data_IF_388978247590
#
_entry.id   IF_388978247590
#
_cell.length_a   1.000
_cell.length_b   1.000
_cell.length_c   1.000
_cell.angle_alpha   90.00
_cell.angle_beta   90.00
_cell.angle_gamma   90.00
#
_symmetry.space_group_name_H-M   'P 1'
#
loop_
_entity.id
_entity.type
_entity.pdbx_description
1 polymer ?
#
# COMPACT_ATOMS: atom_id res chain seq x y z
N UNK A 1 -35.46 -20.14 9.07
CA UNK A 1 -34.53 -19.75 9.39
C UNK A 1 -35.03 -17.97 8.28
N UNK A 2 -35.08 -16.67 8.86
CA UNK A 2 -35.64 -15.72 8.78
C UNK A 2 -34.60 -15.16 7.56
N UNK A 3 -35.13 -14.66 6.64
CA UNK A 3 -34.65 -14.22 5.45
C UNK A 3 -34.16 -12.64 5.68
N UNK A 4 -32.77 -12.36 5.73
CA UNK A 4 -32.56 -11.21 5.90
C UNK A 4 -32.40 -10.39 4.62
N UNK A 5 -33.04 -9.44 4.72
CA UNK A 5 -33.51 -8.54 3.40
C UNK A 5 -32.26 -7.66 3.53
N UNK A 6 -31.23 -7.55 2.14
CA UNK A 6 -30.19 -6.23 2.50
C UNK A 6 -30.62 -5.28 2.54
N UNK A 7 -30.20 -4.05 2.84
CA UNK A 7 -30.52 -2.65 2.87
C UNK A 7 -30.01 -2.18 1.93
N UNK A 8 -30.33 -1.24 0.87
CA UNK A 8 -29.37 -0.50 -0.14
C UNK A 8 -29.04 0.93 0.53
N UNK A 9 -27.72 0.80 -0.07
CA UNK A 9 -27.07 1.89 0.90
C UNK A 9 -26.94 3.23 -0.21
N UNK A 10 -27.59 4.60 0.73
CA UNK A 10 -27.73 5.43 0.16
C UNK A 10 -26.27 6.06 -0.56
N UNK A 11 -26.53 6.90 -1.34
CA UNK A 11 -25.18 7.83 -1.87
C UNK A 11 -25.42 8.65 -1.41
N UNK A 12 -23.67 9.26 -1.31
CA UNK A 12 -23.73 10.25 -0.15
C UNK A 12 -23.85 11.95 -1.10
N UNK A 13 -24.65 11.86 -2.01
CA UNK A 13 -25.58 12.98 -2.96
C UNK A 13 -27.06 13.25 -1.77
N UNK A 14 -28.00 11.74 -1.74
CA UNK A 14 -29.07 12.17 -1.53
C UNK A 14 -28.84 12.90 -0.05
N UNK A 15 -27.97 13.11 1.14
CA UNK A 15 -28.15 13.49 2.38
C UNK A 15 -28.16 14.90 1.96
N UNK A 16 -27.97 16.14 1.02
CA UNK A 16 -27.83 16.99 1.10
C UNK A 16 -29.16 17.94 0.57
N UNK A 17 -30.56 17.41 0.14
CA UNK A 17 -31.56 18.26 -0.39
C UNK A 17 -32.86 17.58 0.58
N UNK A 18 -33.54 18.61 0.92
CA UNK A 18 -34.85 18.25 1.90
C UNK A 18 -34.28 18.32 3.23
N UNK A 19 -34.66 19.23 4.15
CA UNK A 19 -35.95 20.39 4.56
C UNK A 19 -36.98 19.70 4.66
N UNK A 20 -37.95 20.00 6.05
CA UNK A 20 -38.56 20.46 6.76
C UNK A 20 -39.59 19.33 7.04
N UNK A 21 -39.69 19.77 8.92
CA UNK A 21 -41.18 19.53 9.29
C UNK A 21 -42.23 17.68 9.35
N UNK A 22 -42.09 17.44 10.39
CA UNK A 22 -43.11 18.39 11.51
C UNK A 22 -42.12 16.89 13.52
N UNK A 23 -42.67 17.08 13.61
CA UNK A 23 -42.28 16.89 15.31
C UNK A 23 -43.68 16.72 16.20
N UNK A 24 -44.36 15.86 16.80
CA UNK A 24 -45.75 15.80 17.57
C UNK A 24 -45.56 14.63 18.35
N UNK A 25 -45.62 14.32 19.68
CA UNK A 25 -45.92 14.40 20.98
C UNK A 25 -46.59 13.04 21.51
N UNK A 26 -46.49 12.83 22.73
CA UNK A 26 -46.26 12.55 24.09
C UNK A 26 -45.76 12.01 24.59
N UNK A 27 -45.27 11.87 26.07
CA UNK A 27 -46.04 12.63 27.50
C UNK A 27 -45.09 12.49 28.52
N UNK A 28 -44.99 13.89 29.22
CA UNK A 28 -44.82 14.44 30.94
C UNK A 28 -43.37 14.49 31.64
N UNK A 29 -43.44 15.27 32.55
CA UNK A 29 -42.23 15.41 33.39
C UNK A 29 -42.34 16.94 33.62
N UNK A 30 -43.10 17.64 34.57
CA UNK A 30 -43.67 18.65 35.13
C UNK A 30 -42.21 19.46 35.11
N UNK A 31 -43.01 20.67 35.06
CA UNK A 31 -42.70 22.51 35.61
C UNK A 31 -41.43 22.91 36.72
N UNK A 32 -40.75 23.92 36.47
CA UNK A 32 -40.80 24.74 36.89
C UNK A 32 -40.12 26.46 36.99
N UNK A 33 -41.25 27.69 36.34
CA UNK A 33 -40.87 28.49 35.82
C UNK A 33 -39.86 29.64 36.93
N UNK A 34 -38.82 30.22 36.27
CA UNK A 34 -39.20 31.32 37.16
C UNK A 34 -38.05 32.28 35.74
N UNK A 35 -38.82 33.57 35.44
CA UNK A 35 -38.75 34.41 34.56
C UNK A 35 -38.04 35.66 35.16
N UNK A 36 -37.18 35.93 35.11
CA UNK A 36 -36.35 37.03 35.51
C UNK A 36 -35.76 37.70 34.03
N UNK A 37 -36.49 38.76 33.42
CA UNK A 37 -36.47 39.27 32.41
C UNK A 37 -35.08 39.85 31.80
N UNK A 38 -34.31 39.31 31.51
CA UNK A 38 -32.81 39.43 30.71
C UNK A 38 -32.37 39.17 30.24
N UNK A 39 -32.64 40.22 28.49
CA UNK A 39 -31.53 41.00 27.44
C UNK A 39 -32.43 39.98 26.61
N UNK A 40 -33.47 40.68 25.84
CA UNK A 40 -33.70 40.52 24.58
C UNK A 40 -33.28 41.42 23.61
N UNK A 41 -31.78 41.10 23.96
CA UNK A 41 -31.20 42.19 22.84
C UNK A 41 -30.29 41.47 22.35
N UNK A 42 -30.39 41.42 20.39
CA UNK A 42 -29.72 40.58 19.68
C UNK A 42 -28.55 40.68 20.35
N UNK A 43 -27.42 39.68 19.51
CA UNK A 43 -26.34 39.40 19.79
C UNK A 43 -25.72 40.52 19.35
N UNK A 44 -25.84 41.78 18.41
CA UNK A 44 -25.27 42.72 17.70
C UNK A 44 -25.70 43.75 18.36
N UNK A 45 -26.63 44.12 18.97
CA UNK A 45 -27.25 45.07 20.04
C UNK A 45 -26.02 44.95 21.68
N UNK A 46 -25.82 43.26 21.72
CA UNK A 46 -25.27 43.54 22.93
C UNK A 46 -23.44 43.81 22.81
N UNK A 47 -22.96 43.24 21.26
CA UNK A 47 -21.55 43.35 21.19
C UNK A 47 -21.45 45.23 20.97
N UNK A 48 -22.57 46.54 20.29
CA UNK A 48 -22.55 47.77 20.30
C UNK A 48 -22.66 47.81 21.66
N UNK A 49 -23.01 47.75 22.69
CA UNK A 49 -23.51 48.33 23.76
C UNK A 49 -21.86 48.17 24.45
N UNK A 50 -21.68 46.94 24.87
CA UNK A 50 -20.12 47.18 25.05
C UNK A 50 -19.14 47.89 25.15
N UNK A 51 -19.30 48.77 24.25
CA UNK A 51 -18.12 50.13 23.64
C UNK A 51 -18.53 51.19 24.07
N UNK A 52 -20.57 51.39 24.16
CA UNK A 52 -20.25 52.80 24.47
C UNK A 52 -20.00 53.28 26.41
N UNK A 53 -19.53 53.10 26.75
CA UNK A 53 -19.19 53.31 28.50
C UNK A 53 -17.19 53.01 28.26
N UNK A 54 -16.72 53.25 27.13
CA UNK A 54 -16.02 52.78 26.96
C UNK A 54 -14.66 54.01 26.58
N UNK A 55 -14.19 54.89 27.53
CA UNK A 55 -13.98 56.23 27.78
C UNK A 55 -12.25 55.94 28.15
N UNK A 56 -11.04 56.05 27.05
CA UNK A 56 -9.73 56.27 27.62
C UNK A 56 -9.47 57.41 27.88
N UNK A 57 -8.64 57.72 28.93
CA UNK A 57 -7.99 58.87 29.46
C UNK A 57 -6.92 59.36 28.56
N UNK A 58 -6.52 60.18 27.63
CA UNK A 58 -5.28 60.20 27.32
C UNK A 58 -4.50 60.16 27.72
N UNK A 59 -3.35 59.19 27.77
CA UNK A 59 -1.73 59.78 28.66
C UNK A 59 -1.07 59.45 27.29
N UNK A 60 -0.22 61.02 27.94
CA UNK A 60 1.19 61.46 27.15
C UNK A 60 1.83 60.69 26.86
N UNK A 61 2.08 60.70 25.15
CA UNK A 61 3.22 59.90 24.66
C UNK A 61 4.40 60.24 25.19
N UNK A 62 5.76 59.76 25.57
CA UNK A 62 6.97 60.09 26.46
C UNK A 62 7.75 59.38 25.72
N UNK A 63 8.02 59.95 24.26
CA UNK A 63 9.49 58.94 23.35
C UNK A 63 10.38 58.49 24.01
N UNK A 64 11.10 57.51 23.31
CA UNK A 64 12.03 56.78 23.72
C UNK A 64 13.47 58.00 23.80
N UNK A 65 14.55 58.08 24.71
CA UNK A 65 15.79 58.28 24.55
C UNK A 65 16.30 57.12 25.80
N UNK A 66 17.60 56.46 25.11
CA UNK A 66 18.63 56.97 24.52
C UNK A 66 19.43 58.04 25.60
N UNK A 67 20.44 57.03 26.51
CA UNK A 67 21.61 58.07 26.86
C UNK A 67 22.33 57.24 28.06
N UNK A 68 23.29 56.72 27.91
CA UNK A 68 24.06 57.01 29.09
C UNK A 68 24.71 57.98 29.45
N UNK A 69 24.16 58.60 30.75
CA UNK A 69 25.45 59.33 31.92
C UNK A 69 25.48 59.05 33.28
N UNK A 70 26.70 58.40 33.38
CA UNK A 70 27.35 58.45 34.69
C UNK A 70 27.39 59.88 35.49
N UNK A 71 27.12 59.43 37.23
CA UNK A 71 26.78 60.36 38.00
C UNK A 71 27.51 59.91 39.02
N UNK A 72 29.30 60.16 39.42
CA UNK A 72 29.41 59.63 40.49
C UNK A 72 28.70 60.55 42.30
N UNK A 73 28.27 59.85 43.15
CA UNK A 73 27.67 60.41 44.11
C UNK A 73 28.95 59.55 45.31
N UNK A 74 29.49 60.71 45.45
CA UNK A 74 30.44 60.28 46.88
C UNK A 74 29.45 60.10 48.20
N UNK A 75 29.78 59.02 49.01
CA UNK A 75 29.65 59.22 50.48
C UNK A 75 31.14 58.49 51.13
N UNK A 76 31.47 59.43 52.15
CA UNK A 76 32.86 59.40 52.58
C UNK A 76 32.44 58.27 54.07
N UNK A 77 33.08 57.84 54.56
CA UNK A 77 33.49 58.03 56.19
C UNK A 77 34.91 56.64 56.31
N UNK A 78 35.38 57.09 57.01
CA UNK A 78 36.70 56.38 57.20
C UNK A 78 36.28 55.82 58.46
N UNK A 79 37.26 54.98 58.83
CA UNK A 79 37.92 55.18 59.93
C UNK A 79 38.92 53.33 59.88
N UNK A 80 40.22 53.50 59.94
CA UNK A 80 41.61 52.66 60.43
C UNK A 80 41.71 51.16 60.73
N UNK A 81 42.09 50.57 60.02
CA UNK A 81 43.37 50.14 61.07
C UNK A 81 44.19 48.72 60.37
N UNK A 82 44.91 48.77 59.84
CA UNK A 82 45.92 47.57 60.27
C UNK A 82 46.08 46.65 59.01
N UNK A 83 47.46 46.95 58.41
CA UNK A 83 48.68 45.92 56.89
C UNK A 83 48.91 44.53 57.90
N UNK A 84 48.44 43.36 56.59
CA UNK A 84 48.97 42.38 56.67
C UNK A 84 48.99 41.49 55.35
N UNK A 85 50.31 41.27 54.85
CA UNK A 85 50.67 41.02 53.78
C UNK A 85 50.13 39.52 53.54
N UNK A 86 50.01 38.84 52.42
CA UNK A 86 49.83 37.50 51.85
C UNK A 86 49.11 36.54 51.65
N UNK A 87 48.65 36.65 50.39
CA UNK A 87 48.02 35.37 49.75
C UNK A 87 47.29 35.55 48.55
N UNK A 88 48.09 35.11 47.49
CA UNK A 88 46.89 35.29 46.25
C UNK A 88 46.49 33.37 46.40
N UNK A 89 45.42 33.47 46.27
CA UNK A 89 44.10 32.17 46.17
C UNK A 89 42.77 32.96 45.61
N UNK A 90 42.43 32.05 44.42
CA UNK A 90 41.47 32.01 43.91
C UNK A 90 40.32 32.74 43.97
N UNK A 91 39.90 33.78 43.26
CA UNK A 91 38.26 33.92 43.08
C UNK A 91 37.75 33.05 42.52
N UNK A 92 36.75 32.26 43.73
CA UNK A 92 35.76 31.53 42.94
C UNK A 92 34.51 32.55 42.79
N UNK A 93 34.00 32.75 41.17
CA UNK A 93 32.92 33.41 41.07
C UNK A 93 31.78 32.61 41.57
N UNK A 94 31.34 33.32 42.76
CA UNK A 94 29.87 33.20 42.86
C UNK A 94 28.96 34.02 41.79
N UNK A 95 28.26 32.57 41.51
CA UNK A 95 27.24 32.62 39.91
C UNK A 95 26.44 33.50 40.24
N UNK A 96 26.16 34.85 39.89
CA UNK A 96 24.69 35.69 40.05
C UNK A 96 23.82 35.04 39.68
N UNK A 97 23.23 34.53 40.90
CA UNK A 97 21.96 33.81 40.45
C UNK A 97 20.67 35.25 40.18
N UNK A 98 20.28 34.95 39.16
CA UNK A 98 19.07 36.53 38.72
C UNK A 98 17.65 35.79 40.32
N UNK A 99 17.78 36.93 41.07
CA UNK A 99 16.70 37.08 41.92
C UNK A 99 15.06 36.74 41.09
N UNK A 100 14.79 35.40 41.16
CA UNK A 100 13.25 36.03 40.19
C UNK A 100 12.42 35.88 41.19
N UNK A 101 11.74 37.24 40.33
CA UNK A 101 10.45 37.75 41.41
C UNK A 101 9.19 36.71 40.93
N UNK A 102 9.15 35.86 42.23
CA UNK A 102 7.95 35.45 42.17
C UNK A 102 6.93 35.91 42.61
N UNK A 103 5.64 36.25 41.24
CA UNK A 103 4.39 36.87 41.44
C UNK A 103 4.00 36.29 42.14
N UNK A 104 3.14 37.39 43.61
CA UNK A 104 2.70 36.39 44.64
C UNK A 104 0.95 35.88 43.95
N UNK A 105 0.49 34.88 44.19
CA UNK A 105 -0.56 34.04 43.10
C UNK A 105 -1.26 35.16 44.29
N UNK A 106 -2.53 34.59 43.03
CA UNK A 106 -3.88 35.13 43.44
C UNK A 106 -4.83 34.67 44.56
N UNK A 107 -5.66 35.47 45.19
CA UNK A 107 -6.41 34.85 46.46
C UNK A 107 -7.01 34.01 46.02
N UNK A 108 -7.63 33.55 44.88
CA UNK A 108 -8.77 32.80 44.12
C UNK A 108 -7.66 31.40 44.23
N UNK A 109 -6.16 31.92 43.79
CA UNK A 109 -5.10 30.02 43.87
C UNK A 109 -4.95 29.66 45.30
N UNK A 110 -4.74 30.60 45.85
CA UNK A 110 -5.07 30.25 47.27
C UNK A 110 -6.17 29.46 47.64
N UNK A 111 -7.30 29.74 47.48
CA UNK A 111 -8.53 29.41 47.70
C UNK A 111 -8.67 27.91 47.19
N UNK A 112 -8.15 27.51 45.76
CA UNK A 112 -8.22 26.74 45.06
C UNK A 112 -7.46 25.45 45.96
N UNK A 113 -5.91 25.85 46.02
CA UNK A 113 -4.65 25.01 47.13
C UNK A 113 -5.34 24.65 48.14
N UNK A 114 -5.91 25.11 48.34
CA UNK A 114 -6.82 25.33 50.11
C UNK A 114 -7.65 24.22 49.68
N UNK A 115 -8.42 24.35 48.96
CA UNK A 115 -9.82 23.23 48.63
C UNK A 115 -8.79 21.82 48.06
N UNK A 116 -7.79 21.73 47.51
CA UNK A 116 -7.30 20.32 47.47
C UNK A 116 -6.63 20.18 48.15
N UNK A 117 -6.22 20.60 49.20
CA UNK A 117 -5.35 20.24 50.58
C UNK A 117 -6.31 19.54 51.36
N UNK A 118 -7.74 20.06 51.17
CA UNK A 118 -8.72 19.45 52.07
C UNK A 118 -9.00 18.29 51.38
N UNK A 119 -8.77 17.48 50.42
CA UNK A 119 -8.94 16.54 49.47
C UNK A 119 -10.40 16.76 48.67
N UNK A 120 -10.83 18.07 48.45
CA UNK A 120 -12.41 18.50 47.71
C UNK A 120 -11.90 18.18 46.23
N UNK A 121 -12.12 17.76 45.48
CA UNK A 121 -12.08 17.35 43.88
C UNK A 121 -12.69 18.15 43.35
N UNK A 122 -11.99 18.60 41.83
CA UNK A 122 -13.33 19.27 41.29
C UNK A 122 -13.25 18.63 40.26
N UNK A 123 -15.02 19.10 39.34
CA UNK A 123 -15.69 18.38 38.66
C UNK A 123 -14.65 18.12 37.50
N UNK A 124 -13.99 18.66 37.15
CA UNK A 124 -13.00 18.07 35.92
C UNK A 124 -11.91 17.26 36.65
N UNK A 125 -11.60 17.52 37.38
CA UNK A 125 -10.58 16.28 38.01
C UNK A 125 -11.35 15.06 38.21
N UNK A 126 -12.48 15.01 38.81
CA UNK A 126 -13.34 13.28 38.68
C UNK A 126 -13.43 12.85 37.74
N UNK A 127 -14.33 13.96 36.39
CA UNK A 127 -14.06 13.38 35.13
C UNK A 127 -12.76 13.14 34.67
N UNK A 128 -11.59 13.78 34.69
CA UNK A 128 -10.37 12.98 34.29
C UNK A 128 -10.25 11.87 35.25
N UNK A 129 -10.26 11.08 35.99
CA UNK A 129 -9.92 10.24 36.87
C UNK A 129 -11.08 9.42 36.43
N UNK A 130 -12.15 9.62 36.11
CA UNK A 130 -12.87 8.82 35.64
C UNK A 130 -12.90 7.90 33.88
N UNK A 131 -11.95 9.22 33.26
CA UNK A 131 -12.09 8.62 31.80
C UNK A 131 -10.65 8.05 32.01
N UNK A 132 -9.89 8.22 32.84
CA UNK A 132 -8.48 7.49 33.29
C UNK A 132 -9.06 5.54 33.54
N UNK A 133 -9.98 5.77 34.35
CA UNK A 133 -9.88 4.15 34.88
C UNK A 133 -11.29 3.64 34.53
N UNK A 134 -11.95 4.15 32.77
CA UNK A 134 -12.65 3.80 31.87
C UNK A 134 -11.88 3.21 30.98
N UNK A 135 -10.58 4.22 30.52
CA UNK A 135 -9.68 3.21 29.48
C UNK A 135 -9.05 2.49 29.75
N UNK A 136 -8.37 2.26 31.24
CA UNK A 136 -8.06 1.51 32.03
C UNK A 136 -8.72 -0.14 31.95
N UNK A 137 -10.32 -0.41 32.17
CA UNK A 137 -11.09 -1.31 31.97
C UNK A 137 -11.12 -1.57 30.75
N UNK A 138 -11.31 -1.07 29.93
CA UNK A 138 -11.16 -1.42 27.89
C UNK A 138 -9.78 -1.85 27.71
N UNK A 139 -9.20 -1.65 28.00
CA UNK A 139 -7.45 -1.97 27.95
C UNK A 139 -7.02 -3.54 28.84
N UNK A 140 -7.56 -3.67 29.83
CA UNK A 140 -8.20 -4.86 30.67
C UNK A 140 -8.84 -6.06 29.61
N UNK A 141 -10.19 -5.46 29.49
CA UNK A 141 -11.10 -6.28 28.73
C UNK A 141 -9.90 -6.44 27.35
N UNK A 142 -9.48 -5.91 26.62
CA UNK A 142 -8.59 -6.34 25.14
C UNK A 142 -7.53 -7.10 25.55
N UNK A 143 -7.09 -6.86 26.34
CA UNK A 143 -5.96 -7.63 26.74
C UNK A 143 -6.37 -9.65 27.05
N UNK A 144 -8.03 -9.27 27.64
CA UNK A 144 -8.26 -10.57 27.85
C UNK A 144 -8.62 -11.30 26.37
N UNK A 145 -8.66 -10.65 25.48
CA UNK A 145 -9.44 -10.84 24.22
C UNK A 145 -8.05 -11.46 23.50
N UNK A 146 -8.44 -12.72 23.44
CA UNK A 146 -6.85 -13.27 22.76
C UNK A 146 -7.20 -13.37 21.31
N UNK A 147 -6.39 -12.41 20.79
CA UNK A 147 -6.86 -12.04 19.17
C UNK A 147 -6.39 -13.95 18.38
N UNK A 148 -7.86 -13.58 17.70
CA UNK A 148 -7.88 -14.89 17.22
C UNK A 148 -8.71 -14.33 15.93
N UNK A 149 -8.01 -15.13 14.65
CA UNK A 149 -8.24 -14.83 12.94
C UNK A 149 -9.63 -14.99 13.34
N UNK A 150 -10.72 -13.71 12.45
CA UNK A 150 -11.95 -14.34 12.10
C UNK A 150 -12.04 -15.79 10.91
N UNK A 151 -13.01 -16.66 11.19
CA UNK A 151 -13.03 -17.59 10.67
C UNK A 151 -13.62 -17.67 9.28
N UNK A 152 -12.81 -17.82 8.22
CA UNK A 152 -12.96 -17.87 6.80
C UNK A 152 -14.43 -18.03 6.48
N UNK A 153 -15.31 -16.93 5.73
CA UNK A 153 -16.67 -16.83 5.49
C UNK A 153 -16.55 -18.46 4.81
N UNK A 154 -18.32 -18.53 5.12
CA UNK A 154 -18.59 -20.05 4.82
C UNK A 154 -18.67 -19.98 3.37
N UNK A 155 -19.35 -19.21 2.68
CA UNK A 155 -19.12 -19.12 0.74
C UNK A 155 -17.73 -19.57 0.35
N UNK A 156 -16.80 -19.23 1.23
CA UNK A 156 -15.38 -19.53 0.47
C UNK A 156 -15.64 -21.62 0.55
N UNK A 157 -15.71 -21.92 1.61
CA UNK A 157 -16.06 -22.99 1.64
C UNK A 157 -17.15 -23.91 0.81
N UNK A 158 -17.55 -23.25 0.17
CA UNK A 158 -18.99 -24.02 -0.75
C UNK A 158 -18.20 -24.24 -1.99
N UNK A 159 -18.88 -25.07 -2.87
CA UNK A 159 -18.88 -25.33 -3.95
C UNK A 159 -19.71 -24.70 -5.18
N UNK A 160 -19.52 -23.58 -5.03
CA UNK A 160 -20.49 -22.38 -6.04
C UNK A 160 -20.87 -22.45 -7.25
N UNK A 161 -19.92 -23.65 -8.05
CA UNK A 161 -19.62 -23.77 -10.01
C UNK A 161 -20.78 -24.04 -10.13
N UNK A 162 -21.75 -24.90 -9.67
CA UNK A 162 -22.88 -25.23 -10.35
C UNK A 162 -23.90 -23.69 -10.50
N UNK A 163 -24.16 -23.20 -9.22
CA UNK A 163 -25.03 -22.11 -9.02
C UNK A 163 -24.22 -20.71 -9.70
N UNK A 164 -23.02 -20.71 -10.30
CA UNK A 164 -22.63 -19.91 -11.13
C UNK A 164 -23.13 -20.43 -12.87
N UNK A 165 -22.85 -21.44 -12.86
CA UNK A 165 -23.31 -22.20 -14.01
C UNK A 165 -24.82 -21.31 -14.57
N UNK A 166 -25.38 -21.87 -13.63
CA UNK A 166 -27.21 -21.26 -13.85
C UNK A 166 -27.17 -20.54 -13.83
N UNK A 167 -26.78 -19.57 -13.35
CA UNK A 167 -27.00 -17.92 -12.87
C UNK A 167 -26.27 -17.23 -15.06
N UNK A 168 -25.51 -18.01 -15.13
CA UNK A 168 -25.12 -17.60 -16.18
C UNK A 168 -25.68 -18.17 -17.42
N UNK A 169 -26.23 -19.04 -17.63
CA UNK A 169 -27.72 -19.89 -17.94
C UNK A 169 -28.73 -19.14 -18.23
N UNK A 170 -29.29 -18.72 -17.42
CA UNK A 170 -30.40 -17.80 -16.64
C UNK A 170 -30.13 -16.05 -17.54
N UNK A 171 -29.10 -15.86 -17.77
CA UNK A 171 -28.47 -14.45 -18.48
C UNK A 171 -28.67 -14.82 -19.91
N UNK A 172 -28.37 -16.10 -20.19
CA UNK A 172 -28.47 -15.96 -22.13
C UNK A 172 -29.54 -16.43 -22.36
N UNK A 173 -30.50 -17.34 -21.57
CA UNK A 173 -31.62 -17.77 -21.83
C UNK A 173 -32.88 -16.22 -21.76
N UNK A 174 -32.72 -14.80 -21.14
CA UNK A 174 -33.05 -13.93 -20.83
C UNK A 174 -32.40 -13.17 -21.96
N UNK A 175 -31.29 -13.48 -22.82
CA UNK A 175 -30.83 -12.00 -24.42
C UNK A 175 -31.62 -13.39 -25.21
N UNK A 176 -31.53 -14.33 -25.05
CA UNK A 176 -32.13 -14.57 -26.22
C UNK A 176 -33.81 -14.70 -26.26
N UNK A 177 -35.02 -15.05 -25.29
CA UNK A 177 -36.12 -14.25 -25.41
C UNK A 177 -36.36 -12.87 -25.59
N UNK A 178 -35.28 -12.30 -25.33
CA UNK A 178 -34.80 -10.75 -25.74
C UNK A 178 -35.15 -10.72 -27.17
N UNK A 179 -34.05 -11.24 -27.87
CA UNK A 179 -33.69 -11.16 -29.17
C UNK A 179 -35.44 -11.95 -30.25
N UNK A 180 -35.40 -13.10 -29.40
CA UNK A 180 -36.81 -13.47 -29.88
C UNK A 180 -37.49 -12.29 -29.97
N UNK A 181 -38.29 -11.66 -28.99
CA UNK A 181 -39.20 -10.79 -28.76
C UNK A 181 -38.65 -9.79 -29.86
N UNK A 182 -37.34 -9.25 -29.95
CA UNK A 182 -37.15 -8.19 -30.76
C UNK A 182 -37.73 -8.57 -32.31
N UNK A 183 -36.97 -9.90 -32.94
CA UNK A 183 -37.19 -10.24 -34.23
C UNK A 183 -38.75 -10.40 -34.46
N UNK A 184 -39.53 -11.23 -33.15
CA UNK A 184 -41.42 -11.20 -33.47
C UNK A 184 -41.76 -9.56 -33.31
N UNK A 185 -41.18 -8.70 -32.88
CA UNK A 185 -42.04 -7.16 -33.18
C UNK A 185 -41.13 -6.62 -34.54
N UNK A 186 -40.12 -7.12 -35.22
CA UNK A 186 -39.47 -6.20 -36.27
C UNK A 186 -40.55 -7.00 -37.35
N UNK A 187 -41.33 -6.07 -37.43
CA UNK A 187 -42.11 -6.19 -39.12
C UNK A 187 -41.26 -6.29 -39.80
N UNK A 188 -41.42 -6.58 -40.75
CA UNK A 188 -40.74 -6.69 -42.05
C UNK A 188 -40.48 -5.19 -42.56
N UNK A 189 -40.10 -4.37 -42.67
CA UNK A 189 -40.74 -3.20 -42.91
C UNK A 189 -41.04 -3.58 -44.31
N UNK A 190 -42.33 -2.79 -44.59
CA UNK A 190 -42.78 -3.20 -45.70
C UNK A 190 -42.15 -2.17 -47.28
N UNK A 191 -41.10 -2.13 -47.00
CA UNK A 191 -40.28 -1.40 -48.22
C UNK A 191 -39.54 -2.30 -48.66
N UNK A 192 -39.18 -3.29 -48.12
CA UNK A 192 -38.47 -4.94 -48.84
C UNK A 192 -39.50 -5.17 -49.97
N UNK A 193 -40.51 -5.47 -49.59
CA UNK A 193 -41.81 -5.75 -50.40
C UNK A 193 -42.29 -4.60 -51.51
N UNK A 194 -42.46 -3.77 -50.81
CA UNK A 194 -42.69 -2.21 -51.71
C UNK A 194 -41.43 -1.84 -52.58
N UNK A 195 -40.38 -2.54 -52.41
CA UNK A 195 -38.98 -2.46 -53.31
C UNK A 195 -38.45 -3.26 -54.28
N UNK A 196 -39.38 -4.58 -53.81
CA UNK A 196 -39.54 -5.64 -54.33
C UNK A 196 -40.68 -5.97 -55.50
N UNK A 197 -42.12 -4.97 -54.95
CA UNK A 197 -43.00 -4.92 -56.33
C UNK A 197 -43.03 -3.90 -56.83
N UNK A 198 -41.98 -2.48 -56.67
CA UNK A 198 -41.41 -1.80 -57.30
C UNK A 198 -40.80 -2.22 -58.46
N UNK A 199 -39.62 -2.97 -58.09
CA UNK A 199 -38.78 -3.79 -58.93
C UNK A 199 -39.32 -4.25 -59.65
N UNK A 200 -40.59 -5.45 -59.74
CA UNK A 200 -41.37 -6.37 -60.65
C UNK A 200 -41.97 -5.24 -61.48
N UNK A 201 -42.93 -4.33 -61.32
CA UNK A 201 -43.37 -3.47 -61.94
C UNK A 201 -42.50 -2.67 -62.78
N UNK A 202 -41.52 -2.16 -62.53
CA UNK A 202 -40.53 -1.84 -63.58
C UNK A 202 -39.80 -3.33 -64.22
N UNK A 203 -40.03 -3.70 -64.26
CA UNK A 203 -39.18 -5.25 -65.26
C UNK A 203 -40.47 -5.55 -65.69
N UNK A 204 -41.59 -5.49 -65.40
CA UNK A 204 -42.84 -5.94 -66.14
C UNK A 204 -43.11 -5.08 -67.13
N UNK A 205 -42.81 -3.58 -66.81
CA UNK A 205 -42.77 -2.30 -67.52
C UNK A 205 -42.42 -2.64 -68.90
N UNK A 206 -40.49 -3.23 -68.55
CA UNK A 206 -39.74 -3.29 -68.95
C UNK A 206 -39.56 -4.34 -69.73
N UNK A 207 -40.66 -5.20 -69.78
CA UNK A 207 -40.76 -6.66 -70.84
C UNK A 207 -42.09 -6.50 -71.39
N UNK A 208 -43.07 -5.66 -71.20
CA UNK A 208 -44.31 -5.26 -71.75
C UNK A 208 -43.81 -4.20 -72.77
N UNK A 209 -42.77 -3.43 -72.95
CA UNK A 209 -42.23 -2.67 -74.04
C UNK A 209 -41.06 -3.68 -74.85
N UNK A 210 -41.82 -5.35 -74.98
CA UNK A 210 -41.32 -5.66 -76.12
C UNK A 210 -41.24 -4.50 -77.39
N UNK A 211 -40.53 -4.25 -77.90
CA UNK A 211 -40.37 -3.15 -79.01
C UNK A 211 -40.98 -3.78 -79.98
N UNK A 212 -42.53 -3.24 -80.37
CA UNK A 212 -42.87 -3.28 -81.67
C UNK A 212 -43.13 -1.56 -82.44
N UNK A 213 -42.22 -0.86 -82.33
CA UNK A 213 -41.37 0.27 -83.39
C UNK A 213 -40.63 0.42 -83.61
N UNK A 214 -39.72 0.30 -84.63
CA UNK A 214 -38.61 0.84 -84.88
C UNK A 214 -38.42 2.51 -85.18
N UNK A 215 -38.96 3.36 -84.30
CA UNK A 215 -39.14 4.96 -84.03
C UNK A 215 -38.10 5.45 -83.63
N UNK A 216 -37.20 5.95 -83.90
CA UNK A 216 -35.67 6.23 -83.50
C UNK A 216 -36.29 7.75 -82.96
N UNK A 217 -36.21 7.38 -81.76
CA UNK A 217 -36.34 7.82 -80.17
C UNK A 217 -35.34 8.41 -80.16
N UNK A 218 -34.71 10.04 -80.21
CA UNK A 218 -33.55 10.33 -80.60
C UNK A 218 -33.37 10.20 -78.79
N UNK A 219 -32.74 9.81 -78.09
CA UNK A 219 -32.40 9.52 -76.69
C UNK A 219 -32.10 11.19 -76.50
N UNK A 220 -32.49 11.72 -75.45
CA UNK A 220 -32.37 12.56 -74.69
C UNK A 220 -30.37 12.87 -73.85
N UNK A 221 -30.35 13.15 -74.53
CA UNK A 221 -28.52 13.97 -74.41
C UNK A 221 -28.56 14.80 -73.37
N UNK A 222 -28.49 13.84 -72.12
CA UNK A 222 -28.04 15.05 -71.01
C UNK A 222 -26.67 15.50 -71.03
N UNK A 223 -26.46 16.73 -70.28
CA UNK A 223 -25.47 17.24 -70.13
C UNK A 223 -24.18 16.26 -69.56
N UNK A 224 -22.90 15.94 -69.65
CA UNK A 224 -22.15 14.71 -69.21
C UNK A 224 -21.80 15.21 -67.57
N UNK A 225 -22.38 13.94 -67.02
CA UNK A 225 -22.17 14.37 -65.63
C UNK A 225 -20.60 14.75 -65.30
N UNK A 226 -20.82 16.25 -64.23
CA UNK A 226 -19.28 15.87 -63.89
C UNK A 226 -18.42 15.72 -63.16
N UNK A 227 -16.70 16.07 -63.81
CA UNK A 227 -15.83 14.78 -63.51
C UNK A 227 -15.47 14.44 -62.18
N UNK A 228 -15.84 15.54 -61.08
CA UNK A 228 -15.63 15.11 -59.79
C UNK A 228 -17.13 14.42 -59.57
N UNK A 229 -17.53 13.43 -60.07
CA UNK A 229 -18.61 12.69 -59.68
C UNK A 229 -18.11 11.49 -60.09
N UNK A 230 -17.64 11.17 -61.16
CA UNK A 230 -16.42 9.87 -61.51
C UNK A 230 -15.27 9.78 -60.70
N UNK A 231 -14.48 10.85 -60.14
CA UNK A 231 -13.76 11.43 -59.12
C UNK A 231 -14.25 10.47 -57.82
N UNK A 232 -15.37 10.82 -57.27
CA UNK A 232 -15.91 10.36 -56.32
C UNK A 232 -16.32 9.25 -56.16
N UNK A 233 -16.84 8.69 -57.50
CA UNK A 233 -17.34 6.76 -57.70
C UNK A 233 -15.62 6.30 -58.25
N UNK A 234 -15.03 6.47 -58.69
CA UNK A 234 -13.33 5.59 -58.77
C UNK A 234 -12.89 5.38 -58.00
N UNK A 235 -13.51 5.25 -56.44
CA UNK A 235 -12.76 4.82 -55.31
C UNK A 235 -11.65 4.83 -55.21
N UNK A 236 -10.84 5.67 -55.56
CA UNK A 236 -9.41 6.08 -55.59
C UNK A 236 -9.21 6.47 -54.10
N UNK A 237 -9.99 7.61 -53.61
CA UNK A 237 -10.01 8.00 -51.98
C UNK A 237 -10.12 6.79 -50.64
N UNK A 238 -11.03 5.85 -51.46
CA UNK A 238 -11.18 4.56 -50.22
C UNK A 238 -10.17 3.41 -50.40
N UNK A 239 -8.93 3.47 -51.48
CA UNK A 239 -8.31 2.92 -51.46
C UNK A 239 -6.78 3.62 -51.25
N UNK A 240 -6.78 4.88 -51.13
CA UNK A 240 -5.84 5.73 -50.20
C UNK A 240 -5.86 5.48 -49.11
N UNK A 241 -7.29 5.77 -48.43
CA UNK A 241 -7.93 5.83 -46.76
C UNK A 241 -7.42 3.76 -46.55
N UNK A 242 -8.10 3.15 -47.12
CA UNK A 242 -6.77 1.80 -46.85
C UNK A 242 -5.68 1.41 -46.94
N UNK A 243 -4.89 2.41 -47.42
CA UNK A 243 -3.44 2.32 -47.43
C UNK A 243 -2.81 3.18 -46.54
N UNK A 244 -3.11 3.93 -46.09
CA UNK A 244 -2.65 5.29 -45.12
C UNK A 244 -3.71 3.86 -43.32
N UNK A 245 -4.40 3.57 -43.93
CA UNK A 245 -4.72 2.68 -42.16
C UNK A 245 -3.61 1.25 -42.26
N UNK A 246 -3.97 0.99 -43.30
CA UNK A 246 -2.46 0.07 -43.82
C UNK A 246 -1.01 0.39 -42.98
N UNK A 247 -0.61 1.80 -43.64
CA UNK A 247 0.56 1.83 -43.10
C UNK A 247 0.44 2.47 -41.81
N UNK A 248 -0.79 2.93 -41.04
CA UNK A 248 -0.36 3.28 -39.27
C UNK A 248 -0.62 1.87 -38.51
N UNK A 249 -1.60 0.79 -39.27
CA UNK A 249 -1.35 -0.42 -38.58
C UNK A 249 0.07 -0.79 -38.19
N UNK A 250 0.92 -0.76 -39.29
CA UNK A 250 2.28 -1.54 -39.86
C UNK A 250 2.94 -0.35 -38.85
N UNK A 251 2.63 0.69 -38.78
CA UNK A 251 3.60 1.96 -38.28
C UNK A 251 3.52 1.34 -36.45
N UNK A 252 2.39 1.57 -35.71
CA UNK A 252 1.78 1.01 -33.96
C UNK A 252 2.65 -0.08 -33.99
N UNK A 253 2.66 -1.29 -35.37
CA UNK A 253 2.51 -2.36 -34.80
C UNK A 253 4.29 -2.50 -34.45
N UNK A 254 4.88 -1.57 -35.62
CA UNK A 254 6.53 -1.36 -35.30
C UNK A 254 6.75 -1.35 -34.28
N UNK A 255 5.98 0.08 -33.58
CA UNK A 255 6.82 0.71 -32.52
C UNK A 255 6.33 -0.07 -31.20
N UNK A 256 5.23 -0.81 -31.13
CA UNK A 256 5.01 -1.68 -30.19
C UNK A 256 6.31 -2.74 -30.05
N UNK A 257 6.67 -3.85 -30.94
CA UNK A 257 7.49 -4.28 -30.99
C UNK A 257 8.91 -4.04 -30.50
N UNK A 258 9.43 -2.65 -31.00
CA UNK A 258 10.44 -1.79 -30.13
C UNK A 258 9.91 -1.37 -29.17
N UNK A 259 8.98 -1.28 -28.36
CA UNK A 259 8.55 -0.83 -27.10
C UNK A 259 9.00 -1.91 -26.29
N UNK A 260 8.42 -3.16 -26.59
CA UNK A 260 8.20 -4.44 -26.18
C UNK A 260 9.49 -5.36 -26.29
N UNK A 261 10.69 -4.92 -27.14
CA UNK A 261 11.72 -5.18 -27.14
C UNK A 261 12.80 -5.17 -26.12
N UNK A 262 13.19 -6.15 -25.74
CA UNK A 262 14.15 -6.71 -24.56
C UNK A 262 15.43 -4.97 -24.31
N UNK A 263 16.15 -4.68 -23.13
CA UNK A 263 17.24 -4.03 -23.58
C UNK A 263 18.31 -4.43 -24.20
N UNK A 264 19.15 -3.77 -24.73
CA UNK A 264 20.06 -4.07 -26.06
C UNK A 264 20.84 -5.13 -24.95
N UNK A 265 21.37 -5.12 -24.00
CA UNK A 265 22.66 -5.77 -22.91
C UNK A 265 21.77 -7.12 -22.76
N UNK A 266 20.27 -7.26 -22.66
CA UNK A 266 19.65 -8.86 -22.65
C UNK A 266 19.67 -9.39 -24.20
N UNK A 267 19.53 -8.31 -25.03
CA UNK A 267 19.69 -8.87 -26.86
C UNK A 267 20.86 -9.49 -27.08
N UNK A 268 21.95 -8.52 -26.70
CA UNK A 268 23.13 -9.07 -26.86
C UNK A 268 23.60 -10.58 -25.88
N UNK A 269 23.26 -10.76 -24.65
CA UNK A 269 22.98 -11.58 -24.11
C UNK A 269 22.21 -13.21 -24.86
N UNK A 270 20.96 -12.89 -25.42
CA UNK A 270 20.85 -14.02 -25.89
C UNK A 270 21.09 -14.33 -27.56
N UNK A 271 21.68 -13.33 -27.92
CA UNK A 271 22.05 -13.75 -29.23
C UNK A 271 23.45 -14.52 -29.14
N UNK A 272 24.22 -14.26 -28.15
CA UNK A 272 25.31 -15.14 -27.51
C UNK A 272 24.97 -16.03 -27.43
N UNK A 273 24.10 -16.25 -26.34
CA UNK A 273 23.21 -17.51 -25.59
C UNK A 273 23.07 -18.56 -26.99
N UNK A 274 21.88 -18.55 -28.01
CA UNK A 274 21.57 -19.18 -29.06
C UNK A 274 23.30 -19.07 -29.93
N UNK A 275 24.47 -18.50 -30.16
CA UNK A 275 25.41 -18.79 -30.54
C UNK A 275 26.24 -20.00 -30.19
N UNK A 276 26.69 -19.82 -28.72
CA UNK A 276 27.16 -21.40 -27.59
C UNK A 276 26.44 -22.29 -28.13
N UNK A 277 25.21 -22.06 -27.84
CA UNK A 277 23.74 -23.27 -28.12
C UNK A 277 24.42 -24.25 -29.91
N UNK A 278 24.61 -23.00 -30.67
CA UNK A 278 24.43 -24.00 -31.55
C UNK A 278 25.88 -24.30 -32.56
N UNK A 279 27.44 -23.38 -31.40
CA UNK A 279 28.19 -24.21 -31.43
C UNK A 279 28.36 -25.18 -31.13
N UNK A 280 28.39 -25.51 -29.47
CA UNK A 280 27.95 -26.41 -29.31
C UNK A 280 27.38 -28.50 -30.05
N UNK A 281 26.03 -27.56 -30.78
CA UNK A 281 25.45 -28.64 -31.26
C UNK A 281 26.07 -28.63 -32.80
N UNK A 282 26.79 -27.78 -33.38
CA UNK A 282 28.02 -28.14 -34.58
C UNK A 282 28.89 -28.79 -34.53
N UNK A 283 29.34 -29.53 -33.01
CA UNK A 283 30.73 -29.74 -32.68
C UNK A 283 30.31 -31.97 -33.28
N UNK A 284 29.65 -32.61 -33.04
CA UNK A 284 29.06 -33.47 -33.80
C UNK A 284 28.13 -33.80 -34.73
N UNK A 285 28.41 -33.44 -35.58
CA UNK A 285 28.02 -34.45 -37.36
C UNK A 285 27.97 -33.21 -39.00
N UNK A 286 29.15 -33.24 -39.33
CA UNK A 286 29.49 -32.69 -40.59
C UNK A 286 28.19 -33.21 -41.36
N UNK A 287 27.63 -32.19 -42.15
CA UNK A 287 26.70 -32.07 -43.02
C UNK A 287 25.26 -31.70 -42.60
N UNK A 288 24.97 -30.55 -43.38
CA UNK A 288 23.65 -29.85 -42.86
C UNK A 288 23.44 -28.87 -44.24
N UNK A 289 23.15 -29.83 -45.16
CA UNK A 289 22.58 -28.60 -46.15
C UNK A 289 21.32 -27.53 -45.53
N UNK A 290 21.96 -26.32 -46.43
CA UNK A 290 20.63 -25.56 -46.00
C UNK A 290 18.60 -26.08 -46.12
N UNK A 291 18.71 -26.86 -45.30
CA UNK A 291 16.94 -26.78 -45.36
C UNK A 291 15.97 -25.61 -44.48
N UNK A 292 16.36 -24.63 -44.84
CA UNK A 292 15.19 -23.89 -44.65
C UNK A 292 13.58 -24.04 -44.50
N UNK A 293 13.55 -25.42 -44.28
CA UNK A 293 12.42 -25.90 -44.32
C UNK A 293 12.51 -26.82 -43.01
N UNK A 294 12.51 -26.30 -42.15
CA UNK A 294 11.83 -27.15 -40.96
C UNK A 294 10.14 -27.20 -40.83
N UNK A 295 9.90 -28.30 -41.74
CA UNK A 295 8.36 -28.61 -42.22
C UNK A 295 7.86 -28.86 -40.99
N UNK A 296 8.04 -28.04 -39.60
CA UNK A 296 7.01 -28.57 -38.59
C UNK A 296 6.23 -27.62 -38.65
N UNK A 297 4.80 -28.23 -38.89
CA UNK A 297 3.83 -27.73 -39.11
C UNK A 297 3.21 -28.33 -37.48
N UNK A 298 2.75 -27.85 -36.47
CA UNK A 298 2.12 -28.45 -35.67
C UNK A 298 0.93 -28.73 -36.14
N UNK A 299 0.15 -29.78 -35.80
CA UNK A 299 -1.38 -30.67 -36.44
C UNK A 299 -2.14 -29.49 -35.01
N UNK A 300 -2.43 -28.48 -35.66
CA UNK A 300 -3.57 -27.81 -34.74
C UNK A 300 -4.89 -28.09 -34.86
N UNK A 301 -5.27 -29.09 -33.89
CA UNK A 301 -6.33 -29.54 -33.77
C UNK A 301 -7.72 -28.52 -34.03
N UNK A 302 -8.28 -28.55 -35.56
CA UNK A 302 -9.30 -27.75 -35.71
C UNK A 302 -10.81 -27.69 -35.29
N UNK A 303 -10.80 -28.85 -34.46
CA UNK A 303 -12.18 -28.98 -33.88
C UNK A 303 -11.70 -28.69 -32.42
N UNK A 304 -12.62 -27.83 -32.03
CA UNK A 304 -12.92 -27.46 -30.62
C UNK A 304 -13.23 -28.75 -29.74
N UNK A 305 -12.20 -29.23 -28.81
CA UNK A 305 -12.59 -30.54 -27.67
C UNK A 305 -13.79 -29.96 -26.87
N UNK A 306 -14.61 -30.90 -26.91
CA UNK A 306 -15.58 -31.38 -26.02
C UNK A 306 -15.35 -31.18 -24.32
N UNK A 307 -15.03 -29.73 -24.29
CA UNK A 307 -14.65 -29.08 -22.72
C UNK A 307 -15.94 -29.69 -21.53
N UNK A 308 -16.95 -29.80 -21.81
CA UNK A 308 -17.72 -30.49 -21.08
C UNK A 308 -17.97 -31.44 -21.09
N UNK A 309 -17.13 -32.62 -21.86
CA UNK A 309 -17.64 -34.27 -21.65
C UNK A 309 -15.97 -34.07 -20.70
N UNK A 310 -14.94 -33.55 -21.70
CA UNK A 310 -13.45 -33.37 -20.62
C UNK A 310 -13.82 -33.33 -19.56
N UNK A 311 -14.36 -32.35 -18.62
CA UNK A 311 -14.86 -32.12 -18.08
C UNK A 311 -16.08 -32.72 -16.82
N UNK A 312 -16.77 -33.87 -17.57
CA UNK A 312 -16.96 -34.30 -16.47
C UNK A 312 -16.71 -35.73 -16.56
N UNK A 313 -15.91 -36.41 -17.46
CA UNK A 313 -14.48 -37.06 -16.54
C UNK A 313 -13.68 -37.08 -15.50
N UNK A 314 -12.91 -36.05 -15.81
CA UNK A 314 -12.23 -35.52 -14.84
C UNK A 314 -12.98 -35.47 -13.39
N UNK A 315 -14.22 -34.65 -12.83
CA UNK A 315 -14.94 -34.83 -11.78
C UNK A 315 -15.48 -36.52 -11.44
N UNK A 316 -15.82 -36.94 -12.20
CA UNK A 316 -15.79 -38.63 -12.04
C UNK A 316 -14.64 -39.07 -11.53
N UNK A 317 -13.30 -38.48 -12.18
CA UNK A 317 -11.97 -39.51 -11.53
C UNK A 317 -11.98 -38.72 -10.29
N UNK A 318 -12.04 -37.67 -9.92
CA UNK A 318 -12.10 -36.57 -8.52
C UNK A 318 -12.95 -37.74 -7.71
N UNK A 319 -13.63 -38.11 -8.30
CA UNK A 319 -15.00 -38.71 -7.10
C UNK A 319 -14.83 -40.14 -6.84
N UNK A 320 -14.13 -41.04 -8.08
CA UNK A 320 -13.54 -42.22 -7.72
C UNK A 320 -12.13 -42.16 -6.75
N UNK A 321 -11.22 -40.91 -7.14
CA UNK A 321 -10.23 -41.08 -5.92
C UNK A 321 -10.36 -40.65 -4.58
N UNK A 322 -11.56 -39.90 -4.05
CA UNK A 322 -11.87 -38.85 -3.12
C UNK A 322 -12.10 -40.67 -1.95
N UNK A 323 -12.46 -41.29 -2.51
CA UNK A 323 -12.40 -42.73 -1.82
C UNK A 323 -11.23 -42.35 -0.59
N UNK A 324 -11.40 -42.61 0.77
CA UNK A 324 -11.13 -42.08 1.64
C UNK A 324 -9.87 -42.88 1.75
N UNK A 325 -8.67 -42.34 1.48
CA UNK A 325 -7.46 -43.05 2.18
C UNK A 325 -7.55 -42.98 3.89
N UNK A 326 -7.20 -44.35 4.15
CA UNK A 326 -7.86 -44.04 5.65
C UNK A 326 -6.62 -43.06 6.55
N UNK A 327 -7.28 -42.47 7.51
CA UNK A 327 -6.49 -40.93 7.88
C UNK A 327 -5.39 -41.61 8.69
N UNK A 328 -4.07 -41.40 8.62
CA UNK A 328 -3.13 -41.54 8.92
C UNK A 328 -3.29 -41.58 11.01
N UNK A 329 -3.82 -42.78 11.37
CA UNK A 329 -3.84 -42.95 12.82
C UNK A 329 -2.35 -42.75 13.44
N UNK A 330 -2.27 -41.53 14.30
CA UNK A 330 -0.95 -41.44 14.88
C UNK A 330 -0.89 -42.47 15.67
N UNK A 331 0.19 -43.42 15.84
CA UNK A 331 0.42 -43.94 16.96
C UNK A 331 1.25 -43.54 17.87
N UNK A 332 0.86 -43.87 18.91
CA UNK A 332 2.37 -42.87 20.09
C UNK A 332 3.21 -43.04 20.25
N UNK A 333 3.70 -42.72 19.55
CA UNK A 333 5.47 -42.93 19.91
C UNK A 333 6.45 -42.77 21.30
N UNK A 334 7.02 -44.04 21.23
CA UNK A 334 7.61 -43.85 22.74
C UNK A 334 8.98 -42.51 23.17
N UNK A 335 8.46 -41.37 23.45
CA UNK A 335 9.52 -40.43 23.61
C UNK A 335 10.39 -40.90 24.84
N UNK A 336 11.68 -40.88 24.33
CA UNK A 336 12.72 -41.19 25.03
C UNK A 336 13.79 -39.60 25.98
N UNK A 337 12.53 -39.75 26.46
CA UNK A 337 13.03 -38.20 27.45
C UNK A 337 13.70 -38.38 28.53
N UNK A 338 13.37 -39.58 29.26
CA UNK A 338 14.09 -39.83 30.41
C UNK A 338 15.44 -39.61 29.82
N UNK A 339 16.06 -40.17 28.52
CA UNK A 339 17.36 -40.37 28.38
C UNK A 339 18.06 -38.64 27.96
N UNK A 340 17.39 -37.89 27.83
CA UNK A 340 17.93 -36.43 28.01
C UNK A 340 18.31 -35.73 28.80
N UNK A 341 19.44 -35.55 29.52
CA UNK A 341 20.06 -35.05 30.78
C UNK A 341 19.78 -33.55 30.67
N UNK A 342 18.68 -33.67 31.75
CA UNK A 342 18.68 -32.00 32.03
C UNK A 342 19.53 -31.05 32.58
N UNK A 343 19.65 -30.07 31.79
CA UNK A 343 20.21 -28.71 31.58
C UNK A 343 19.71 -27.98 33.07
N UNK A 344 19.25 -28.64 34.04
CA UNK A 344 18.74 -27.49 35.68
C UNK A 344 19.54 -27.34 36.43
N UNK A 345 20.78 -27.91 36.58
CA UNK A 345 21.76 -27.77 37.33
C UNK A 345 23.19 -26.77 36.81
N UNK A 346 23.22 -27.03 35.46
CA UNK A 346 24.09 -25.77 35.00
C UNK A 346 23.05 -24.34 35.09
N UNK A 347 21.75 -24.42 34.56
CA UNK A 347 20.64 -23.26 34.83
C UNK A 347 20.87 -22.72 36.42
N UNK A 348 20.82 -23.55 37.27
CA UNK A 348 20.89 -22.89 38.49
C UNK A 348 22.51 -22.52 38.89
N UNK A 349 23.34 -23.09 38.60
CA UNK A 349 24.55 -22.31 38.23
C UNK A 349 24.75 -21.20 37.81
N UNK A 350 24.29 -21.08 36.73
CA UNK A 350 24.03 -19.83 36.11
C UNK A 350 23.41 -18.82 36.41
N UNK A 351 22.40 -18.97 37.22
CA UNK A 351 21.50 -17.89 38.39
C UNK A 351 22.54 -17.76 39.47
N UNK A 352 23.32 -18.66 40.03
CA UNK A 352 23.81 -18.02 41.21
C UNK A 352 25.45 -17.64 41.04
N UNK A 353 25.90 -17.75 39.51
CA UNK A 353 26.91 -17.03 39.57
C UNK A 353 26.60 -15.88 38.91
N UNK A 354 25.41 -15.30 38.87
CA UNK A 354 24.55 -13.76 38.48
C UNK A 354 24.00 -13.44 39.27
N UNK A 355 24.05 -13.83 40.27
CA UNK A 355 23.69 -13.60 42.01
C UNK A 355 24.61 -13.15 42.58
N UNK A 356 26.10 -13.87 42.55
CA UNK A 356 27.43 -13.63 42.79
C UNK A 356 28.15 -12.40 42.33
N UNK A 357 27.81 -12.17 41.06
CA UNK A 357 28.16 -11.03 40.21
C UNK A 357 27.85 -9.44 40.54
N UNK A 358 28.83 -8.81 41.37
CA UNK A 358 28.31 -7.48 41.66
C UNK A 358 28.14 -6.48 40.73
N UNK A 359 27.82 -7.06 39.21
CA UNK A 359 26.89 -6.09 37.98
C UNK A 359 26.02 -6.82 37.85
N UNK A 360 25.11 -5.94 37.48
CA UNK A 360 23.44 -6.60 37.05
C UNK A 360 24.14 -6.85 35.33
N UNK A 361 24.25 -7.76 35.07
CA UNK A 361 23.46 -7.55 33.38
C UNK A 361 22.41 -7.83 32.75
N UNK A 362 21.62 -6.97 33.64
CA UNK A 362 20.31 -6.72 32.71
C UNK A 362 20.22 -5.74 31.40
N UNK A 363 19.66 -6.12 30.55
CA UNK A 363 19.59 -5.62 29.41
C UNK A 363 20.00 -4.09 29.01
N UNK A 364 20.98 -3.31 28.62
CA UNK A 364 21.25 -4.39 27.29
C UNK A 364 23.18 -4.51 27.89
N UNK A 365 23.17 -5.75 27.27
CA UNK A 365 24.48 -6.41 27.35
C UNK A 365 25.65 -5.47 26.84
N UNK A 366 26.23 -4.74 27.51
CA UNK A 366 27.41 -4.20 26.81
C UNK A 366 28.75 -4.71 27.96
N UNK A 367 28.87 -6.40 27.64
CA UNK A 367 30.44 -6.83 28.31
C UNK A 367 31.42 -6.15 26.97
N UNK A 368 32.83 -5.57 28.15
CA UNK A 368 33.96 -4.31 27.17
C UNK A 368 34.71 -5.09 26.80
N UNK A 369 35.01 -6.29 27.78
CA UNK A 369 35.81 -7.00 27.51
C UNK A 369 35.28 -8.89 27.76
N UNK A 370 35.47 -9.27 26.94
CA UNK A 370 35.64 -11.02 26.35
C UNK A 370 34.59 -11.45 24.98
N UNK A 371 35.44 -11.49 24.42
CA UNK A 371 34.92 -12.31 23.05
C UNK A 371 33.88 -13.60 23.23
N UNK A 372 32.51 -12.97 22.47
CA UNK A 372 31.43 -14.02 22.12
C UNK A 372 31.76 -14.95 21.25
N UNK A 373 32.23 -15.96 21.52
CA UNK A 373 32.64 -17.15 21.39
C UNK A 373 31.41 -17.49 20.16
N UNK A 374 31.18 -17.08 18.59
CA UNK A 374 30.13 -18.00 18.23
C UNK A 374 30.20 -19.50 17.80
N UNK A 375 29.65 -19.98 18.95
CA UNK A 375 29.10 -21.26 18.95
C UNK A 375 28.42 -21.45 17.82
N UNK A 376 29.07 -22.07 16.75
CA UNK A 376 28.58 -22.98 15.78
C UNK A 376 27.64 -24.06 16.52
N UNK A 377 26.33 -23.56 16.80
CA UNK A 377 25.23 -24.75 17.04
C UNK A 377 24.05 -23.74 17.76
N UNK A 378 22.98 -23.64 16.47
CA UNK A 378 21.95 -24.19 16.57
C UNK A 378 21.34 -24.63 15.50
N UNK A 379 21.93 -26.05 15.23
CA UNK A 379 21.07 -26.55 14.34
C UNK A 379 19.82 -26.96 15.11
N UNK A 380 18.78 -26.45 14.65
CA UNK A 380 17.11 -27.02 15.08
C UNK A 380 17.27 -28.65 14.00
N UNK A 381 18.09 -29.31 15.05
CA UNK A 381 17.82 -30.97 14.57
C UNK A 381 17.64 -31.68 15.77
N UNK A 382 16.51 -31.53 16.00
CA UNK A 382 15.63 -32.65 16.96
C UNK A 382 14.41 -33.08 17.00
N UNK A 383 14.00 -32.40 15.10
CA UNK A 383 12.60 -32.98 15.13
C UNK A 383 12.34 -33.66 13.50
N UNK A 384 13.39 -34.20 13.63
CA UNK A 384 13.15 -34.89 11.64
C UNK A 384 14.16 -35.98 11.93
N UNK A 385 13.55 -37.39 11.88
CA UNK A 385 13.81 -38.38 12.06
C UNK A 385 14.59 -39.05 10.82
N UNK A 386 14.83 -38.57 9.62
CA UNK A 386 15.24 -38.72 8.42
C UNK A 386 16.60 -38.64 8.03
N UNK A 387 17.78 -39.86 8.56
CA UNK A 387 19.45 -39.39 8.39
C UNK A 387 19.24 -39.70 6.47
N UNK A 388 19.14 -38.39 5.77
CA UNK A 388 19.52 -38.14 5.03
C UNK A 388 20.17 -36.47 4.77
N UNK A 389 21.20 -36.70 5.33
CA UNK A 389 21.95 -35.68 5.19
C UNK A 389 21.92 -34.75 3.47
N UNK A 390 21.39 -34.66 3.06
CA UNK A 390 21.88 -34.24 1.67
C UNK A 390 22.26 -32.89 1.73
N UNK A 391 23.75 -32.52 1.40
CA UNK A 391 24.41 -31.24 1.75
C UNK A 391 23.72 -30.26 0.87
N UNK A 392 22.77 -29.05 1.92
CA UNK A 392 22.58 -27.94 1.36
C UNK A 392 23.65 -27.31 0.26
N UNK A 393 23.49 -27.20 -0.88
CA UNK A 393 24.31 -26.67 -1.60
C UNK A 393 24.30 -25.09 -1.23
N UNK A 394 25.34 -24.43 -0.70
CA UNK A 394 25.28 -22.77 -0.24
C UNK A 394 25.57 -22.34 -1.37
N UNK A 395 24.97 -21.23 -1.11
CA UNK A 395 24.31 -19.99 -2.24
C UNK A 395 25.68 -19.18 -2.31
N UNK A 396 25.36 -19.21 -3.61
CA UNK A 396 26.69 -18.09 -4.11
C UNK A 396 27.04 -16.50 -3.53
N UNK A 397 25.70 -16.14 -2.53
CA UNK A 397 25.61 -14.81 -1.89
C UNK A 397 26.13 -15.50 -0.11
N UNK A 398 26.05 -16.67 -0.04
CA UNK A 398 26.67 -17.19 1.21
C UNK A 398 28.02 -17.33 1.13
N UNK A 399 28.95 -18.21 -0.03
CA UNK A 399 30.04 -18.19 -0.65
C UNK A 399 30.69 -16.76 -0.47
N UNK A 400 30.26 -16.10 -1.41
CA UNK A 400 31.21 -14.70 -0.96
C UNK A 400 30.66 -13.69 0.14
N UNK A 401 30.11 -13.75 1.33
CA UNK A 401 30.16 -13.53 2.59
C UNK A 401 31.49 -14.02 3.27
N UNK A 402 31.36 -15.23 3.33
CA UNK A 402 32.69 -16.04 4.08
C UNK A 402 34.00 -15.90 3.57
N UNK A 403 33.92 -15.54 2.04
CA UNK A 403 35.07 -15.37 1.43
C UNK A 403 35.33 -14.06 1.73
N UNK A 404 34.37 -12.80 2.12
CA UNK A 404 34.83 -11.69 2.47
C UNK A 404 35.68 -11.46 3.61
N UNK A 405 34.77 -12.21 4.62
CA UNK A 405 35.14 -12.08 6.10
C UNK A 405 36.85 -12.85 6.03
N UNK A 406 37.09 -13.86 4.93
CA UNK A 406 38.62 -14.26 5.12
C UNK A 406 39.44 -13.37 4.45
N UNK A 407 39.21 -12.08 3.71
CA UNK A 407 39.94 -11.17 2.90
C UNK A 407 40.05 -10.04 3.79
N UNK A 408 39.33 -9.89 4.87
CA UNK A 408 39.35 -8.66 5.37
C UNK A 408 40.66 -8.51 6.44
N UNK A 409 40.87 -9.78 7.76
CA UNK A 409 42.04 -10.03 8.22
C UNK A 409 43.73 -9.54 7.25
N UNK A 410 43.67 -10.24 6.28
CA UNK A 410 45.04 -10.01 5.31
C UNK A 410 45.06 -8.78 4.43
N UNK A 411 43.54 -7.54 4.50
CA UNK A 411 43.96 -6.45 4.12
C UNK A 411 43.93 -5.32 5.47
N UNK A 412 43.87 -6.14 6.48
CA UNK A 412 44.17 -5.15 8.12
C UNK A 412 45.85 -5.22 7.97
N UNK A 413 46.27 -6.78 7.87
CA UNK A 413 47.83 -7.36 8.09
C UNK A 413 48.82 -6.36 6.77
N UNK A 414 48.21 -6.38 5.89
CA UNK A 414 48.97 -5.79 4.84
C UNK A 414 49.03 -4.25 5.04
N UNK A 415 48.05 -3.76 5.68
CA UNK A 415 48.00 -1.97 5.90
C UNK A 415 48.88 -1.43 7.12
N UNK A 416 48.76 -2.29 8.08
CA UNK A 416 49.53 -2.32 9.31
C UNK A 416 51.51 -2.61 8.73
N UNK A 417 51.89 -3.72 8.06
CA UNK A 417 52.89 -3.93 7.55
C UNK A 417 53.39 -2.24 6.88
N UNK A 418 52.56 -1.81 5.58
CA UNK A 418 52.71 -0.89 5.16
C UNK A 418 53.31 0.51 6.19
N UNK A 419 52.33 0.73 6.92
CA UNK A 419 52.44 2.01 8.21
C UNK A 419 53.69 1.53 8.60
N UNK A 420 54.09 0.41 8.98
CA UNK A 420 55.74 -0.15 10.12
C UNK A 420 56.44 -0.13 8.82
N UNK A 421 56.60 -0.06 7.57
CA UNK A 421 57.46 0.19 6.53
C UNK A 421 58.07 1.39 6.35
N UNK A 422 57.13 2.60 6.20
CA UNK A 422 56.55 3.68 6.34
C UNK A 422 57.60 4.53 7.01
N UNK A 423 57.12 4.27 9.03
CA UNK A 423 57.93 4.71 10.10
C UNK A 423 59.26 4.42 10.00
N UNK A 424 59.76 2.82 9.78
CA UNK A 424 61.24 2.60 9.48
C UNK A 424 61.57 3.59 8.43
N UNK A 425 61.24 4.10 7.54
CA UNK A 425 61.65 4.75 6.02
C UNK A 425 62.05 5.88 6.73
N UNK A 426 60.45 6.99 7.52
CA UNK A 426 60.99 7.98 8.04
C UNK A 426 62.33 8.05 9.34
N UNK A 427 62.69 6.86 10.11
CA UNK A 427 63.73 7.25 10.92
C UNK A 427 65.29 6.79 10.32
N UNK A 428 65.38 6.27 9.36
CA UNK A 428 66.53 6.26 8.55
C UNK A 428 66.71 7.25 7.34
N UNK A 429 65.61 8.13 7.37
CA UNK A 429 66.08 9.57 7.06
C UNK A 429 66.55 10.71 7.90
N UNK A 430 66.34 10.20 9.40
CA UNK A 430 66.60 11.20 10.49
C UNK A 430 68.13 11.10 10.77
N UNK A 431 68.79 10.29 10.06
CA UNK A 431 70.22 9.88 10.61
C UNK A 431 71.23 9.82 9.60
N UNK A 432 71.74 11.14 9.15
CA UNK A 432 72.51 11.56 8.45
C UNK A 432 72.55 13.25 8.75
#
# INVERSE_FOLDING_TARGET
>A
MPVRRLRKAHSALELRRGSGLSDTSDEEGTVDNNVEKGLQSSPKEHIKNMWQDFKLSPRKCHLSTSSHQSLIGDNKNGIKGKDRKQGRKDVEHETWKPKVTVPKPFHMTLRENQKHQKGVKTRSEIELENTALRKQLEELTECQHKFRASSVPAHVRLPLYEELQERDEARRAMREREQQRLCSTQQPFSFLERERLKREQREEQLRNLQPNSKERVQPFRAKPVPKAVYEAASGEQLKEEQLYRAIKMQMRAQELLNSASMPPSMLARHLSERKWAKDEASGDTAGFEDDNSASYRPKINTEVPDFDASYRRFKKQLESRRDVKPLTTCEPFQLRTSQIPSHRERILADIEKEQMSPRAKRWPYISITGHVRSHNSSLCSSLSGSLEQLPAKVTDASKKRQEAVRYYPHRIARSVSFLEELVRASEFSCSF
#
